data_IF_713151722077
#
_entry.id   IF_713151722077
#
_cell.length_a   1.000
_cell.length_b   1.000
_cell.length_c   1.000
_cell.angle_alpha   90.00
_cell.angle_beta   90.00
_cell.angle_gamma   90.00
#
_symmetry.space_group_name_H-M   'P 1'
#
loop_
_entity.id
_entity.type
_entity.pdbx_description
1 polymer ?
#
# COMPACT_ATOMS: atom_id res chain seq x y z
N UNK A 1 -4.94 -13.45 12.46
CA UNK A 1 -4.99 -13.88 10.83
C UNK A 1 -6.15 -13.05 10.56
N UNK A 2 -5.48 -12.57 9.10
CA UNK A 2 -5.89 -11.55 8.24
C UNK A 2 -7.07 -12.81 7.39
N UNK A 3 -8.26 -12.58 7.28
CA UNK A 3 -9.05 -13.56 6.80
C UNK A 3 -9.90 -12.83 5.61
N UNK A 4 -9.44 -11.73 5.15
CA UNK A 4 -9.60 -11.10 3.69
C UNK A 4 -8.61 -11.55 2.72
N UNK A 5 -8.51 -12.97 2.53
CA UNK A 5 -8.04 -13.44 1.13
C UNK A 5 -8.09 -13.20 -0.21
N UNK A 6 -9.19 -12.89 -0.30
CA UNK A 6 -9.81 -12.07 -1.74
C UNK A 6 -9.73 -10.88 -1.85
N UNK A 7 -9.54 -9.96 -0.89
CA UNK A 7 -9.17 -8.61 -1.13
C UNK A 7 -8.42 -8.07 -2.39
N UNK A 8 -8.80 -7.56 -3.00
CA UNK A 8 -8.16 -6.89 -4.65
C UNK A 8 -7.57 -5.39 -4.34
N UNK A 9 -8.55 -4.92 -3.53
CA UNK A 9 -7.72 -3.14 -3.61
C UNK A 9 -8.23 -3.13 -1.82
N UNK A 10 -7.36 -2.14 -1.29
CA UNK A 10 -7.28 -1.54 -0.59
C UNK A 10 -6.97 -0.03 -0.03
N UNK A 11 -7.72 1.11 0.30
CA UNK A 11 -7.46 1.98 0.14
C UNK A 11 -7.85 3.04 1.84
N UNK A 12 -6.15 3.57 1.57
CA UNK A 12 -6.20 4.14 3.27
C UNK A 12 -5.85 4.90 2.92
N UNK A 13 -5.81 6.10 2.29
CA UNK A 13 -5.68 7.67 2.15
C UNK A 13 -6.31 8.21 3.18
N UNK A 14 -5.65 9.28 3.83
CA UNK A 14 -6.19 10.01 4.79
C UNK A 14 -6.37 9.08 6.10
N UNK A 15 -5.89 8.44 5.97
CA UNK A 15 -5.80 7.49 7.59
C UNK A 15 -4.25 7.66 7.98
N UNK A 16 -4.22 7.35 9.04
CA UNK A 16 -3.14 7.50 9.91
C UNK A 16 -1.81 6.48 9.74
N UNK A 17 -2.33 5.38 8.89
CA UNK A 17 -1.37 4.40 8.74
C UNK A 17 -0.48 4.14 7.71
N UNK A 18 1.45 4.37 7.88
CA UNK A 18 2.00 4.70 7.30
C UNK A 18 2.50 3.92 6.26
N UNK A 19 3.67 4.15 5.15
CA UNK A 19 4.42 2.80 4.72
C UNK A 19 4.93 1.82 5.25
N UNK A 20 5.24 2.11 6.88
CA UNK A 20 5.87 0.97 7.88
C UNK A 20 5.04 0.33 8.08
N UNK A 21 3.64 0.73 8.21
CA UNK A 21 2.69 -0.32 9.05
C UNK A 21 1.81 -1.68 8.33
N UNK A 22 2.48 -1.34 6.55
CA UNK A 22 1.88 -2.19 5.72
C UNK A 22 2.50 -3.28 5.24
N UNK A 23 3.37 -3.64 6.13
CA UNK A 23 4.21 -4.95 5.99
C UNK A 23 3.03 -6.23 6.64
N UNK A 24 2.35 -5.77 7.44
CA UNK A 24 1.25 -6.71 7.92
C UNK A 24 0.35 -6.74 6.70
N UNK A 25 0.07 -6.98 5.73
CA UNK A 25 -0.42 -7.08 4.48
C UNK A 25 0.06 -8.17 3.61
N UNK A 26 0.96 -8.68 4.71
CA UNK A 26 1.97 -9.80 3.38
C UNK A 26 1.09 -10.87 3.29
N UNK A 27 -0.10 -11.26 4.07
CA UNK A 27 -0.61 -12.73 3.35
C UNK A 27 -1.80 -11.91 2.73
N UNK A 28 -1.64 -10.86 2.45
CA UNK A 28 -3.06 -10.39 1.31
C UNK A 28 -2.31 -10.46 -0.64
N UNK A 29 -1.89 -12.04 -0.73
CA UNK A 29 -1.05 -12.23 -1.38
C UNK A 29 -1.87 -11.64 -3.35
N UNK A 30 -3.26 -11.65 -2.90
CA UNK A 30 -4.29 -11.12 -4.05
C UNK A 30 -4.32 -9.97 -3.74
N UNK A 31 -3.71 -9.22 -3.45
CA UNK A 31 -4.19 -7.69 -3.24
C UNK A 31 -3.48 -6.95 -4.36
N UNK A 32 -4.38 -6.21 -5.30
CA UNK A 32 -3.79 -5.94 -6.42
C UNK A 32 -4.01 -4.10 -6.76
N UNK A 33 -4.34 -3.63 -5.67
CA UNK A 33 -4.57 -2.14 -5.67
C UNK A 33 -4.11 -2.00 -4.68
N UNK A 34 -3.27 -0.73 -4.16
CA UNK A 34 -3.00 -0.37 -2.46
C UNK A 34 -3.06 1.39 -2.89
N UNK A 35 -3.61 2.09 -1.88
CA UNK A 35 -3.92 3.59 -2.15
C UNK A 35 -3.49 4.36 -0.71
N UNK A 36 -2.40 5.10 -0.90
CA UNK A 36 -2.57 5.63 0.57
C UNK A 36 -1.98 6.84 0.54
N UNK A 37 -2.07 7.54 1.35
CA UNK A 37 -1.24 9.08 1.73
C UNK A 37 -0.44 8.80 2.52
N UNK A 38 1.00 9.77 2.13
CA UNK A 38 1.94 10.28 3.12
C UNK A 38 2.55 11.15 2.90
N UNK A 39 2.80 11.81 4.01
CA UNK A 39 3.51 13.65 3.85
C UNK A 39 5.10 13.33 3.85
N UNK A 40 5.52 12.15 3.79
CA UNK A 40 7.18 12.53 3.55
C UNK A 40 7.53 12.19 2.26
N UNK A 41 9.08 12.64 1.97
CA UNK A 41 9.32 13.10 1.08
C UNK A 41 9.22 11.66 -0.15
N UNK A 42 9.64 12.33 -1.29
CA UNK A 42 9.07 11.14 -2.83
C UNK A 42 10.21 10.11 -2.43
N UNK A 43 11.78 10.76 -2.29
CA UNK A 43 12.69 9.57 -2.22
C UNK A 43 12.02 8.44 -1.08
N UNK A 44 11.87 8.92 0.48
CA UNK A 44 11.19 8.47 1.19
C UNK A 44 10.56 7.09 0.52
N UNK A 45 9.32 7.72 0.00
CA UNK A 45 8.08 7.10 -0.54
C UNK A 45 8.52 5.91 -1.55
N UNK A 46 9.55 6.22 -2.58
CA UNK A 46 10.07 5.63 -3.31
C UNK A 46 10.65 3.95 -2.73
N UNK A 47 11.80 4.38 -1.97
CA UNK A 47 12.25 3.31 -1.19
C UNK A 47 11.51 2.14 -0.51
N UNK A 48 10.16 3.12 0.56
CA UNK A 48 9.39 2.04 0.90
C UNK A 48 8.42 1.32 -0.29
N UNK A 49 8.14 1.90 -1.36
CA UNK A 49 7.16 1.13 -2.28
C UNK A 49 8.36 0.17 -2.91
N UNK A 50 9.64 0.17 -3.15
CA UNK A 50 10.38 -0.76 -3.47
C UNK A 50 10.46 -2.13 -2.32
N UNK A 51 10.57 -1.62 -1.29
CA UNK A 51 10.25 -2.68 -0.01
C UNK A 51 9.19 -3.59 -0.04
N UNK A 52 8.14 -2.68 -0.60
CA UNK A 52 6.48 -3.09 -0.15
C UNK A 52 6.38 -4.31 -1.71
N UNK A 53 6.85 -3.64 -2.90
CA UNK A 53 7.26 -4.55 -4.00
C UNK A 53 8.08 -5.97 -3.39
N UNK A 54 8.55 -6.25 -2.77
CA UNK A 54 9.18 -7.36 -2.28
C UNK A 54 8.19 -8.21 -1.70
N UNK A 55 6.87 -7.94 -0.59
CA UNK A 55 6.28 -8.47 0.25
C UNK A 55 4.96 -8.70 -0.55
N UNK A 56 4.96 -7.84 -1.48
CA UNK A 56 3.67 -7.33 -2.56
C UNK A 56 3.79 -7.27 -3.86
N UNK A 57 4.51 -8.61 -4.58
CA UNK A 57 4.98 -8.44 -6.27
C UNK A 57 4.11 -7.89 -7.09
N UNK A 58 2.47 -8.67 -6.51
CA UNK A 58 1.87 -7.96 -7.84
C UNK A 58 0.86 -6.92 -7.40
N UNK A 59 0.99 -6.63 -6.32
CA UNK A 59 0.26 -5.10 -5.54
C UNK A 59 0.74 -3.73 -6.23
N UNK A 60 0.36 -3.21 -7.16
CA UNK A 60 0.37 -1.49 -7.34
C UNK A 60 0.33 -1.20 -5.90
N UNK A 61 0.85 0.34 -5.87
CA UNK A 61 0.84 1.43 -4.99
C UNK A 61 0.70 2.49 -5.42
N UNK A 62 -0.26 3.28 -5.29
CA UNK A 62 -0.36 4.11 -5.40
C UNK A 62 0.06 5.70 -3.67
N UNK A 63 0.29 6.19 -3.93
CA UNK A 63 1.34 7.22 -3.20
C UNK A 63 0.70 8.35 -3.53
N UNK A 64 -0.12 9.39 -2.47
CA UNK A 64 -0.75 10.51 -2.73
C UNK A 64 -1.26 10.77 -4.04
N UNK A 65 -2.35 9.46 -4.39
CA UNK A 65 -3.02 10.17 -5.69
C UNK A 65 -4.47 10.60 -5.73
N UNK A 66 -4.38 11.47 -6.23
CA UNK A 66 -5.76 11.89 -6.29
C UNK A 66 -6.59 11.75 -8.05
N UNK A 67 -7.78 11.28 -7.27
CA UNK A 67 -8.20 10.75 -8.55
C UNK A 67 -9.15 12.12 -8.79
N UNK A 68 -8.80 13.07 -9.94
CA UNK A 68 -9.23 13.79 -10.88
C UNK A 68 -10.77 13.34 -11.04
N UNK A 69 -11.76 14.20 -9.91
CA UNK A 69 -13.09 14.27 -10.35
C UNK A 69 -13.12 14.56 -11.84
#
# INVERSE_FOLDING_TARGET
INNLRELKLLNLMKTCITLNDVIVLKDLQNLKELYMSSEESYEYNLEKVIQLKEILPSCITFVNYEMLE
#
